data_IF_462627370038
#
_entry.id   IF_462627370038
#
_cell.length_a   1.000
_cell.length_b   1.000
_cell.length_c   1.000
_cell.angle_alpha   90.00
_cell.angle_beta   90.00
_cell.angle_gamma   90.00
#
_symmetry.space_group_name_H-M   'P 1'
#
loop_
_entity.id
_entity.type
_entity.pdbx_description
1 polymer ?
#
# COMPACT_ATOMS: atom_id res chain seq x y z
N UNK A 1 -22.99 -3.32 26.58
CA UNK A 1 -23.54 -2.40 26.57
C UNK A 1 -24.37 -1.74 27.98
N UNK A 2 -25.07 -3.29 28.97
CA UNK A 2 -25.31 -2.59 29.96
C UNK A 2 -24.40 -2.92 31.37
N UNK A 3 -23.41 -2.90 31.00
CA UNK A 3 -22.02 -3.26 31.90
C UNK A 3 -21.74 -1.26 31.66
N UNK A 4 -21.68 -1.18 30.34
CA UNK A 4 -20.98 0.70 30.45
C UNK A 4 -22.13 1.45 31.08
N UNK A 5 -23.63 1.45 30.83
CA UNK A 5 -24.94 2.18 32.01
C UNK A 5 -23.90 2.02 33.20
N UNK A 6 -23.82 0.62 33.79
CA UNK A 6 -24.69 0.92 35.12
C UNK A 6 -22.24 1.35 35.93
N UNK A 7 -21.75 0.83 34.79
CA UNK A 7 -20.32 1.16 35.66
C UNK A 7 -19.38 1.67 35.04
N UNK A 8 -19.59 2.52 33.55
CA UNK A 8 -19.22 2.80 32.69
C UNK A 8 -17.45 2.01 31.95
N UNK A 9 -17.51 1.46 32.31
CA UNK A 9 -16.55 0.13 31.84
C UNK A 9 -16.96 -0.43 30.39
N UNK A 10 -15.27 -0.23 29.45
CA UNK A 10 -15.35 -0.80 28.14
C UNK A 10 -14.74 -1.71 28.36
N UNK A 11 -13.87 -2.21 28.69
CA UNK A 11 -12.90 -3.70 28.91
C UNK A 11 -14.00 -4.34 28.28
N UNK A 12 -15.05 -4.65 27.98
CA UNK A 12 -15.35 -5.52 26.64
C UNK A 12 -15.71 -5.57 25.38
N UNK A 13 -15.40 -4.09 25.12
CA UNK A 13 -15.11 -3.76 23.64
C UNK A 13 -13.99 -4.01 22.58
N UNK A 14 -14.27 -4.89 21.82
CA UNK A 14 -13.72 -5.97 20.85
C UNK A 14 -13.87 -5.34 19.48
N UNK A 15 -12.90 -6.26 18.51
CA UNK A 15 -13.16 -5.92 17.10
C UNK A 15 -14.83 -6.77 16.64
N UNK A 16 -15.11 -7.54 17.51
CA UNK A 16 -16.18 -8.36 17.24
C UNK A 16 -17.39 -7.95 16.99
N UNK A 17 -17.78 -7.10 18.56
CA UNK A 17 -18.78 -6.08 19.05
C UNK A 17 -18.84 -4.75 19.03
N UNK A 18 -17.68 -4.57 18.66
CA UNK A 18 -17.62 -2.42 18.44
C UNK A 18 -18.60 -2.36 17.76
N UNK A 19 -18.81 -2.83 16.44
CA UNK A 19 -19.75 -2.20 15.28
C UNK A 19 -21.00 -2.34 16.27
N UNK A 20 -21.85 -3.65 16.61
CA UNK A 20 -23.09 -3.91 16.95
C UNK A 20 -23.28 -2.59 18.07
N UNK A 21 -22.29 -2.69 19.07
CA UNK A 21 -21.96 -1.90 20.13
C UNK A 21 -22.68 -0.16 20.04
N UNK A 22 -21.67 0.00 18.60
CA UNK A 22 -22.01 1.61 18.00
C UNK A 22 -23.36 1.87 17.57
N UNK A 23 -23.83 0.82 17.01
CA UNK A 23 -25.15 0.53 16.52
C UNK A 23 -26.41 0.88 17.69
N UNK A 24 -25.62 0.02 18.89
CA UNK A 24 -26.93 0.16 20.27
C UNK A 24 -26.78 1.29 20.72
N UNK A 25 -25.47 1.76 20.87
CA UNK A 25 -25.06 3.14 21.36
C UNK A 25 -25.48 4.36 20.81
N UNK A 26 -25.84 4.37 19.18
CA UNK A 26 -26.55 5.22 18.40
C UNK A 26 -27.93 5.23 18.80
N UNK A 27 -28.78 4.24 18.59
CA UNK A 27 -29.68 3.88 18.87
C UNK A 27 -30.51 4.28 20.34
N UNK A 28 -29.48 4.29 21.54
CA UNK A 28 -30.13 4.40 22.53
C UNK A 28 -29.05 5.80 23.37
N UNK A 29 -28.79 6.60 22.26
CA UNK A 29 -28.69 7.96 22.75
C UNK A 29 -27.34 8.30 23.40
N UNK A 30 -26.55 7.06 23.57
CA UNK A 30 -25.07 6.54 24.66
C UNK A 30 -23.94 7.21 23.82
N UNK A 31 -23.77 8.61 23.80
CA UNK A 31 -22.84 9.22 23.06
C UNK A 31 -21.54 9.35 23.63
N UNK A 32 -20.86 8.62 25.05
CA UNK A 32 -19.59 8.47 25.26
C UNK A 32 -19.61 7.06 24.46
N UNK A 33 -20.55 5.84 25.08
CA UNK A 33 -20.19 4.61 24.14
C UNK A 33 -20.24 4.73 22.57
N UNK A 34 -21.14 5.59 22.44
CA UNK A 34 -20.71 5.90 20.66
C UNK A 34 -19.35 6.14 20.12
N UNK A 35 -18.97 7.23 20.76
CA UNK A 35 -17.54 7.97 20.64
C UNK A 35 -16.19 6.81 20.60
N UNK A 36 -16.39 6.02 21.95
CA UNK A 36 -15.39 4.94 22.19
C UNK A 36 -15.71 3.92 21.10
N UNK A 37 -16.82 3.26 20.95
CA UNK A 37 -17.02 2.23 19.53
C UNK A 37 -16.35 3.02 18.16
N UNK A 38 -16.63 4.12 18.04
CA UNK A 38 -15.80 4.92 16.75
C UNK A 38 -14.50 5.27 16.64
N UNK A 39 -14.40 5.19 17.98
CA UNK A 39 -12.85 5.42 18.40
C UNK A 39 -11.92 4.25 18.49
N UNK A 40 -12.33 3.02 18.35
CA UNK A 40 -11.79 2.04 18.56
C UNK A 40 -11.20 1.94 17.01
N UNK A 41 -10.11 1.07 17.20
CA UNK A 41 -8.84 0.24 16.13
C UNK A 41 -9.38 0.01 14.61
N UNK A 42 -9.61 0.67 13.62
CA UNK A 42 -10.61 -0.12 12.55
C UNK A 42 -9.81 -0.92 12.07
N UNK A 43 -7.96 -1.43 12.33
CA UNK A 43 -7.43 -2.63 11.94
C UNK A 43 -7.87 -3.85 12.56
N UNK A 44 -8.41 -3.41 13.64
CA UNK A 44 -9.14 -4.37 14.76
C UNK A 44 -10.17 -4.91 14.32
N UNK A 45 -11.41 -4.22 13.66
CA UNK A 45 -12.72 -4.46 13.22
C UNK A 45 -12.57 -5.95 12.78
N UNK A 46 -13.91 -6.48 12.88
CA UNK A 46 -13.95 -8.00 12.59
C UNK A 46 -14.39 -7.56 10.74
N UNK A 47 -15.35 -6.17 10.50
CA UNK A 47 -15.46 -6.59 9.06
C UNK A 47 -15.61 -4.54 8.68
N UNK A 48 -15.00 -3.80 8.03
CA UNK A 48 -15.11 -2.79 7.77
C UNK A 48 -15.94 -2.32 6.93
N UNK A 49 -16.63 -3.04 6.05
CA UNK A 49 -17.28 -2.42 5.72
C UNK A 49 -18.91 -2.03 5.62
N UNK A 50 -19.09 -3.19 6.83
CA UNK A 50 -20.20 -2.99 7.88
C UNK A 50 -20.18 -2.09 8.75
N UNK A 51 -18.69 -1.54 9.30
CA UNK A 51 -18.77 -0.62 9.86
C UNK A 51 -18.96 0.66 9.33
N UNK A 52 -18.14 0.49 7.57
CA UNK A 52 -18.25 1.95 7.02
C UNK A 52 -19.49 2.06 6.86
N UNK A 53 -20.81 1.24 6.59
CA UNK A 53 -22.10 0.96 6.15
C UNK A 53 -23.34 1.58 7.04
N UNK A 54 -22.41 1.35 8.99
CA UNK A 54 -23.15 2.04 10.00
C UNK A 54 -22.55 3.10 10.22
N UNK A 55 -21.29 3.51 9.83
CA UNK A 55 -21.43 4.80 9.95
C UNK A 55 -21.69 5.81 9.26
N UNK A 56 -22.31 5.81 7.95
CA UNK A 56 -22.87 6.65 6.92
C UNK A 56 -24.47 6.19 7.51
N UNK A 57 -24.82 5.32 7.98
CA UNK A 57 -26.25 5.55 8.29
C UNK A 57 -26.52 6.49 9.50
N UNK A 58 -25.75 6.37 10.61
CA UNK A 58 -25.99 7.41 11.63
C UNK A 58 -25.07 8.50 11.30
N UNK A 59 -24.51 8.85 10.09
CA UNK A 59 -24.19 10.29 9.99
C UNK A 59 -22.63 10.51 10.29
N UNK A 60 -21.94 9.76 10.52
CA UNK A 60 -20.71 9.78 11.40
C UNK A 60 -19.48 9.53 10.46
N UNK A 61 -19.33 10.82 9.78
CA UNK A 61 -18.30 11.41 8.89
C UNK A 61 -16.72 11.02 9.01
N UNK A 62 -16.56 11.51 10.03
CA UNK A 62 -14.74 11.01 10.21
C UNK A 62 -15.44 9.72 10.43
N UNK A 63 -15.76 9.13 11.40
CA UNK A 63 -15.83 7.31 11.45
C UNK A 63 -15.48 7.16 9.83
N UNK A 64 -16.65 7.26 9.18
CA UNK A 64 -17.09 6.88 7.66
C UNK A 64 -15.56 6.95 6.97
N UNK A 65 -15.08 8.36 6.72
CA UNK A 65 -13.47 8.58 6.23
C UNK A 65 -12.82 7.85 6.53
N UNK A 66 -12.40 7.67 7.93
CA UNK A 66 -11.43 6.48 8.24
C UNK A 66 -11.64 5.22 8.20
N UNK A 67 -12.73 4.65 8.05
CA UNK A 67 -12.88 3.19 7.51
C UNK A 67 -13.03 3.45 5.98
N UNK A 68 -12.94 4.75 5.27
CA UNK A 68 -12.55 4.32 3.79
C UNK A 68 -11.10 4.83 3.21
N UNK A 69 -10.38 5.30 3.92
CA UNK A 69 -9.02 5.07 4.05
C UNK A 69 -8.49 4.17 4.81
N UNK A 70 -8.86 2.91 5.19
CA UNK A 70 -8.43 1.98 5.70
C UNK A 70 -8.87 0.93 4.38
N UNK A 71 -9.91 1.10 3.81
CA UNK A 71 -10.35 -0.06 3.13
C UNK A 71 -9.47 0.37 1.83
N UNK A 72 -8.67 1.37 0.94
CA UNK A 72 -8.46 1.97 0.54
C UNK A 72 -6.68 1.28 0.52
N UNK A 73 -6.12 1.45 1.61
CA UNK A 73 -4.78 1.23 2.14
C UNK A 73 -4.82 -0.25 2.06
N UNK A 74 -5.68 -1.37 2.46
CA UNK A 74 -6.14 -2.63 3.12
C UNK A 74 -6.56 -3.45 1.70
N UNK A 75 -6.50 -2.54 0.60
CA UNK A 75 -7.47 -3.09 -0.68
C UNK A 75 -6.27 -4.73 -0.94
N UNK A 76 -5.77 -5.48 -1.31
CA UNK A 76 -5.22 -6.56 -1.13
C UNK A 76 -5.38 -7.78 -0.13
N UNK A 77 -5.55 -7.51 1.37
CA UNK A 77 -6.22 -8.13 2.52
C UNK A 77 -8.18 -8.69 2.51
N UNK A 78 -8.26 -6.90 2.05
CA UNK A 78 -10.12 -7.42 1.96
C UNK A 78 -10.21 -7.70 0.62
N UNK A 79 -9.69 -7.34 -0.24
CA UNK A 79 -10.07 -7.97 -2.00
C UNK A 79 -10.19 -9.44 -1.71
N UNK A 80 -9.12 -10.46 -0.95
CA UNK A 80 -9.48 -11.78 -0.29
C UNK A 80 -9.99 -12.56 0.69
N UNK A 81 -10.82 -11.41 1.40
CA UNK A 81 -11.67 -11.38 2.72
C UNK A 81 -12.97 -12.19 2.36
N UNK A 82 -13.81 -13.08 3.16
CA UNK A 82 -15.19 -13.37 2.69
C UNK A 82 -16.09 -11.75 3.11
N UNK A 83 -15.87 -10.94 4.12
CA UNK A 83 -16.36 -10.02 4.33
C UNK A 83 -16.91 -9.23 3.01
N UNK A 84 -16.09 -9.17 2.13
CA UNK A 84 -15.56 -8.37 0.49
C UNK A 84 -17.16 -9.18 -0.46
N UNK A 85 -17.18 -10.93 -0.55
CA UNK A 85 -18.24 -11.03 -1.14
C UNK A 85 -19.40 -10.96 -0.63
N UNK A 86 -19.72 -10.19 0.63
CA UNK A 86 -20.90 -9.91 1.08
C UNK A 86 -21.76 -8.51 0.87
N UNK A 87 -20.39 -7.99 0.09
CA UNK A 87 -20.75 -6.49 0.10
C UNK A 87 -22.01 -6.48 -1.10
N UNK A 88 -22.81 -5.27 -0.92
CA UNK A 88 -23.87 -5.12 -1.99
C UNK A 88 -23.22 -4.29 -2.74
N UNK A 89 -24.04 -4.77 -4.38
CA UNK A 89 -23.92 -3.90 -6.28
C UNK A 89 -23.29 -2.56 -5.86
N UNK A 90 -23.87 -1.76 -5.03
CA UNK A 90 -23.69 0.11 -4.78
C UNK A 90 -22.30 0.34 -4.28
N UNK A 91 -21.93 -0.64 -2.84
CA UNK A 91 -20.66 -0.37 -2.49
C UNK A 91 -19.69 -1.27 -3.20
N UNK A 92 -19.74 -2.24 -4.03
CA UNK A 92 -18.65 -2.33 -4.89
C UNK A 92 -18.77 -1.85 -5.90
N UNK A 93 -19.21 -1.07 -6.73
CA UNK A 93 -19.08 -0.15 -7.31
C UNK A 93 -18.81 1.16 -6.83
N UNK A 94 -18.83 1.93 -5.94
CA UNK A 94 -17.94 2.96 -5.15
C UNK A 94 -16.43 2.57 -4.54
N UNK A 95 -16.06 1.34 -3.63
CA UNK A 95 -14.97 1.00 -3.53
C UNK A 95 -14.48 0.94 -5.26
N UNK A 96 -14.64 0.28 -6.21
CA UNK A 96 -14.08 -0.07 -7.86
C UNK A 96 -13.67 1.37 -7.98
N UNK A 97 -14.85 2.73 -7.89
CA UNK A 97 -14.27 4.25 -8.72
C UNK A 97 -13.05 4.65 -7.90
N UNK A 98 -12.95 4.67 -6.73
CA UNK A 98 -12.13 5.26 -6.46
C UNK A 98 -10.39 4.76 -6.41
N UNK A 99 -10.15 6.27 -7.02
CA UNK A 99 -8.30 6.49 -7.73
C UNK A 99 -8.03 5.84 -6.19
N UNK A 100 -8.30 5.92 -4.60
CA UNK A 100 -7.29 5.84 -4.26
C UNK A 100 -7.23 4.52 -3.66
N UNK A 101 -7.60 3.56 -4.06
CA UNK A 101 -8.38 2.03 -3.79
C UNK A 101 -6.67 1.24 -4.02
N UNK A 102 -5.73 1.17 -3.21
CA UNK A 102 -4.58 0.84 -3.62
C UNK A 102 -4.30 -0.84 -4.05
N UNK A 103 -5.01 -1.33 -5.15
CA UNK A 103 -4.83 -3.11 -5.81
C UNK A 103 -4.54 -2.84 -7.17
N UNK A 104 -3.93 -4.00 -7.86
CA UNK A 104 -3.69 -3.88 -9.23
C UNK A 104 -5.21 -4.11 -9.89
N UNK A 105 -5.11 -3.84 -11.23
CA UNK A 105 -6.71 -4.08 -11.81
C UNK A 105 -7.06 -5.60 -12.33
N UNK A 106 -5.67 -6.20 -12.06
CA UNK A 106 -5.86 -7.97 -12.27
C UNK A 106 -6.32 -8.35 -10.92
N UNK A 107 -5.69 -8.02 -10.01
CA UNK A 107 -6.19 -8.42 -8.66
C UNK A 107 -7.96 -7.97 -8.37
N UNK A 108 -8.03 -6.93 -8.64
CA UNK A 108 -8.94 -6.42 -8.23
C UNK A 108 -10.25 -6.69 -9.70
N UNK A 109 -9.79 -7.24 -10.65
CA UNK A 109 -11.00 -8.20 -11.71
C UNK A 109 -11.08 -9.61 -10.87
N UNK A 110 -9.86 -10.34 -10.11
CA UNK A 110 -10.00 -11.57 -9.70
C UNK A 110 -10.96 -11.70 -8.85
N UNK A 111 -11.33 -10.23 -8.04
CA UNK A 111 -12.04 -9.77 -6.92
C UNK A 111 -13.56 -10.28 -7.02
N UNK A 112 -13.51 -9.23 -8.46
CA UNK A 112 -14.88 -9.01 -8.97
C UNK A 112 -15.76 -10.49 -9.29
N UNK A 113 -14.44 -11.13 -10.29
CA UNK A 113 -15.31 -12.32 -10.74
C UNK A 113 -15.32 -13.50 -9.37
N UNK A 114 -14.95 -13.52 -8.54
CA UNK A 114 -15.24 -14.25 -7.18
C UNK A 114 -16.40 -13.48 -6.69
N UNK A 115 -16.68 -12.29 -6.42
CA UNK A 115 -17.94 -11.78 -5.52
C UNK A 115 -19.01 -12.01 -6.90
N UNK A 116 -18.91 -11.99 -8.39
CA UNK A 116 -19.57 -12.44 -9.29
C UNK A 116 -20.01 -14.00 -8.67
N UNK A 117 -19.78 -14.54 -8.95
CA UNK A 117 -19.74 -16.25 -8.68
C UNK A 117 -20.43 -16.38 -7.65
N UNK A 118 -19.92 -15.62 -6.21
CA UNK A 118 -20.86 -15.83 -5.01
C UNK A 118 -22.50 -15.51 -4.86
N UNK A 119 -22.64 -14.54 -5.86
CA UNK A 119 -24.01 -13.67 -5.81
C UNK A 119 -24.84 -14.67 -6.83
N UNK A 120 -24.17 -15.44 -7.92
CA UNK A 120 -25.02 -16.22 -8.88
C UNK A 120 -25.55 -17.27 -7.87
N UNK A 121 -24.40 -17.94 -7.39
CA UNK A 121 -24.48 -18.98 -6.26
C UNK A 121 -25.79 -18.67 -5.77
N UNK A 122 -25.77 -17.81 -4.49
CA UNK A 122 -26.78 -17.20 -3.89
C UNK A 122 -28.04 -16.81 -4.66
N UNK A 123 -27.99 -16.85 -5.82
CA UNK A 123 -29.57 -16.55 -6.49
C UNK A 123 -29.36 -17.82 -6.90
N UNK A 124 -29.11 -19.00 -6.97
CA UNK A 124 -29.57 -20.19 -7.85
C UNK A 124 -29.09 -19.96 -8.98
N UNK A 125 -27.83 -19.91 -9.70
CA UNK A 125 -27.78 -19.25 -10.82
C UNK A 125 -26.16 -19.95 -11.35
N UNK A 126 -26.22 -20.78 -12.31
CA UNK A 126 -24.83 -21.00 -12.84
C UNK A 126 -23.70 -19.97 -13.07
N UNK A 127 -22.58 -20.06 -12.49
CA UNK A 127 -21.43 -19.32 -12.76
C UNK A 127 -20.99 -19.17 -14.33
N UNK A 128 -21.76 -18.80 -15.64
CA UNK A 128 -21.75 -18.51 -16.23
C UNK A 128 -21.27 -17.09 -16.91
N UNK A 129 -20.66 -16.79 -18.11
CA UNK A 129 -20.01 -15.50 -18.50
C UNK A 129 -21.43 -14.12 -18.31
N UNK A 130 -22.40 -14.83 -18.85
CA UNK A 130 -23.76 -13.68 -18.86
C UNK A 130 -24.03 -13.86 -17.55
N UNK A 131 -24.67 -14.43 -16.60
CA UNK A 131 -24.72 -14.40 -15.41
C UNK A 131 -23.61 -13.18 -14.33
N UNK A 132 -22.64 -14.16 -14.45
CA UNK A 132 -21.10 -12.85 -13.76
C UNK A 132 -21.55 -11.29 -14.79
N UNK A 133 -21.46 -11.11 -15.70
CA UNK A 133 -21.70 -9.74 -16.09
C UNK A 133 -23.08 -9.10 -15.88
N UNK A 134 -24.30 -9.90 -15.67
CA UNK A 134 -25.35 -8.98 -15.05
C UNK A 134 -25.05 -8.75 -13.76
N UNK A 135 -24.87 -9.75 -12.75
CA UNK A 135 -24.11 -9.31 -11.61
C UNK A 135 -23.61 -8.30 -10.88
N UNK A 136 -21.99 -8.21 -11.77
CA UNK A 136 -21.39 -7.03 -12.17
C UNK A 136 -21.67 -5.72 -12.49
N UNK A 137 -23.41 -6.28 -12.99
CA UNK A 137 -23.75 -4.85 -13.58
C UNK A 137 -23.04 -3.26 -14.40
N UNK A 138 -23.38 -2.62 -13.16
CA UNK A 138 -22.10 -0.99 -13.31
C UNK A 138 -20.72 -1.09 -13.02
N UNK A 139 -20.51 -2.47 -11.81
CA UNK A 139 -19.40 -1.86 -11.18
C UNK A 139 -17.99 -2.85 -11.98
N UNK A 140 -18.75 -3.39 -13.15
CA UNK A 140 -18.02 -4.22 -14.24
C UNK A 140 -17.12 -2.79 -15.14
N UNK A 141 -17.88 -1.95 -15.01
CA UNK A 141 -16.89 -0.48 -16.09
C UNK A 141 -16.45 0.14 -14.53
N UNK A 142 -16.11 0.00 -13.93
CA UNK A 142 -15.10 0.88 -12.75
C UNK A 142 -13.70 0.00 -12.61
N UNK A 143 -13.84 -1.21 -13.51
CA UNK A 143 -12.47 -1.81 -13.65
C UNK A 143 -11.56 -1.52 -15.01
N UNK A 144 -10.60 -1.16 -14.74
CA UNK A 144 -9.44 -0.30 -15.58
C UNK A 144 -9.33 -1.70 -16.37
N UNK A 145 -9.15 -2.46 -17.38
CA UNK A 145 -9.01 -3.04 -18.21
C UNK A 145 -7.58 -2.77 -18.89
N UNK A 146 -7.37 -1.45 -19.21
CA UNK A 146 -6.72 -1.14 -20.48
C UNK A 146 -5.07 -0.79 -19.29
N UNK A 147 -5.40 -1.32 -18.33
CA UNK A 147 -4.19 -1.17 -17.46
C UNK A 147 -3.78 -2.87 -16.90
N UNK A 148 -4.45 -3.75 -17.41
CA UNK A 148 -4.00 -5.25 -16.81
C UNK A 148 -3.21 -5.41 -18.11
N UNK A 149 -2.07 -6.15 -17.64
CA UNK A 149 -0.83 -6.64 -18.38
C UNK A 149 -1.73 -7.36 -19.32
N UNK A 150 -1.44 -7.58 -20.79
CA UNK A 150 -1.72 -8.06 -22.33
C UNK A 150 -1.69 -9.49 -22.27
N UNK A 151 -0.81 -10.09 -20.94
CA UNK A 151 -0.64 -12.10 -21.05
C UNK A 151 -1.65 -12.53 -20.09
N UNK A 152 -2.61 -11.46 -19.34
CA UNK A 152 -3.46 -11.67 -18.27
C UNK A 152 -4.65 -12.24 -19.36
N UNK A 153 -5.19 -11.37 -20.51
CA UNK A 153 -6.51 -11.50 -21.03
C UNK A 153 -6.79 -12.85 -21.90
N UNK A 154 -5.77 -13.66 -22.14
CA UNK A 154 -6.21 -15.08 -22.59
C UNK A 154 -6.37 -16.17 -21.69
N UNK A 155 -5.57 -15.70 -20.33
CA UNK A 155 -5.77 -16.57 -19.84
C UNK A 155 -6.99 -16.48 -18.26
N UNK A 156 -6.81 -14.99 -18.21
CA UNK A 156 -8.02 -14.89 -17.20
C UNK A 156 -9.45 -14.53 -17.96
N UNK A 157 -8.84 -13.16 -18.69
CA UNK A 157 -9.98 -12.51 -18.76
C UNK A 157 -11.03 -13.01 -19.69
N UNK A 158 -10.65 -13.29 -21.24
CA UNK A 158 -11.23 -14.07 -22.30
C UNK A 158 -12.09 -15.22 -21.44
N UNK A 159 -11.32 -15.78 -20.88
CA UNK A 159 -11.92 -17.27 -20.69
C UNK A 159 -13.45 -16.69 -19.62
N UNK A 160 -13.26 -15.85 -18.95
CA UNK A 160 -14.32 -15.57 -18.36
C UNK A 160 -15.62 -15.50 -18.97
N UNK A 161 -15.55 -15.08 -20.28
CA UNK A 161 -17.07 -14.96 -20.96
C UNK A 161 -17.74 -13.85 -20.56
N UNK A 162 -17.31 -12.86 -19.22
CA UNK A 162 -17.83 -11.48 -18.83
C UNK A 162 -17.61 -10.14 -19.62
N UNK A 163 -16.67 -10.15 -20.60
CA UNK A 163 -16.28 -9.11 -21.92
C UNK A 163 -17.28 -9.71 -23.12
N UNK A 164 -17.50 -8.72 -23.64
CA UNK A 164 -18.45 -8.56 -25.21
C UNK A 164 -17.20 -8.72 -25.89
N UNK A 165 -17.29 -9.54 -27.12
CA UNK A 165 -16.31 -9.35 -28.00
C UNK A 165 -15.47 -8.03 -28.44
N UNK A 166 -16.50 -7.01 -28.89
CA UNK A 166 -16.35 -5.76 -29.27
C UNK A 166 -15.74 -5.32 -27.68
N UNK A 167 -16.10 -4.94 -26.27
CA UNK A 167 -14.75 -4.58 -25.76
C UNK A 167 -13.94 -5.16 -25.31
N UNK A 168 -13.73 -6.45 -25.79
CA UNK A 168 -11.99 -6.80 -25.64
C UNK A 168 -11.65 -6.72 -26.71
N UNK A 169 -12.28 -6.21 -27.89
CA UNK A 169 -11.40 -5.94 -28.89
C UNK A 169 -10.46 -4.57 -28.31
N UNK A 170 -11.67 -3.63 -28.23
CA UNK A 170 -11.56 -2.04 -27.87
C UNK A 170 -10.55 -2.15 -26.81
N UNK A 171 -10.02 -3.19 -26.13
CA UNK A 171 -8.86 -3.21 -24.59
C UNK A 171 -7.74 -3.55 -25.36
N UNK A 172 -8.04 -4.70 -26.38
CA UNK A 172 -6.71 -5.55 -26.67
C UNK A 172 -6.01 -4.20 -28.18
N UNK A 173 -6.69 -3.31 -28.64
CA UNK A 173 -6.69 -1.61 -29.99
C UNK A 173 -5.88 -0.86 -29.05
N UNK A 174 -6.63 -0.84 -27.80
CA UNK A 174 -5.87 0.48 -27.05
C UNK A 174 -4.52 0.03 -26.37
N UNK A 175 -4.21 -1.21 -26.23
CA UNK A 175 -3.05 -1.73 -25.41
C UNK A 175 -2.28 -1.95 -26.62
N UNK A 176 -2.62 -2.11 -27.65
CA UNK A 176 -1.69 -2.29 -29.19
C UNK A 176 -0.94 -1.10 -29.28
N UNK A 177 -2.01 0.11 -29.43
CA UNK A 177 -1.95 1.08 -30.03
C UNK A 177 -2.08 2.54 -28.96
N UNK A 178 -1.47 2.75 -27.44
CA UNK A 178 -1.54 3.91 -26.68
C UNK A 178 -1.49 5.31 -27.46
N UNK A 179 -1.31 5.53 -28.86
CA UNK A 179 -1.33 6.78 -29.25
C UNK A 179 -2.14 7.48 -30.02
N UNK A 180 -3.37 6.50 -30.57
CA UNK A 180 -4.19 7.10 -31.47
C UNK A 180 -5.11 7.94 -31.00
N UNK A 181 -4.57 9.07 -31.09
CA UNK A 181 -5.69 10.33 -31.64
C UNK A 181 -5.89 9.86 -33.05
N UNK A 182 -7.21 9.45 -32.48
CA UNK A 182 -7.80 9.07 -34.59
C UNK A 182 -8.88 10.36 -34.30
N UNK A 183 -8.69 11.15 -35.41
CA UNK A 183 -9.72 11.90 -36.28
C UNK A 183 -11.03 11.67 -36.76
N UNK A 184 -11.50 10.62 -36.30
CA UNK A 184 -12.30 9.15 -36.71
C UNK A 184 -13.04 8.84 -34.84
N UNK A 185 -14.31 8.29 -34.64
CA UNK A 185 -14.68 7.69 -33.86
C UNK A 185 -14.32 6.35 -34.10
N UNK A 186 -13.51 6.07 -32.76
CA UNK A 186 -13.03 4.78 -32.88
C UNK A 186 -14.48 3.77 -33.38
N UNK A 187 -13.59 2.36 -33.98
CA UNK A 187 -15.65 1.72 -34.44
C UNK A 187 -15.34 0.81 -33.19
N UNK A 188 -14.40 0.55 -32.45
CA UNK A 188 -14.78 0.17 -30.92
C UNK A 188 -14.13 1.09 -30.32
N UNK A 189 -15.56 1.75 -29.51
CA UNK A 189 -14.78 2.91 -28.46
C UNK A 189 -14.75 2.43 -27.02
N UNK A 190 -13.88 2.90 -26.43
CA UNK A 190 -13.19 2.22 -24.75
C UNK A 190 -14.49 2.57 -24.27
N UNK A 191 -14.91 1.16 -23.53
CA UNK A 191 -16.27 1.55 -22.33
C UNK A 191 -15.26 1.66 -21.54
N UNK A 192 -13.74 1.56 -20.79
CA UNK A 192 -13.70 1.55 -19.94
C UNK A 192 -12.53 2.43 -19.48
N UNK A 193 -12.57 2.75 -18.32
CA UNK A 193 -11.23 4.27 -18.14
C UNK A 193 -10.43 3.63 -18.17
N UNK A 194 -9.14 4.51 -18.81
CA UNK A 194 -7.41 4.00 -18.85
C UNK A 194 -6.83 5.01 -17.76
N UNK A 195 -7.60 5.83 -16.73
CA UNK A 195 -6.88 6.22 -16.08
C UNK A 195 -6.33 5.50 -14.50
N UNK A 196 -5.20 5.75 -14.31
CA UNK A 196 -4.49 4.58 -13.30
C UNK A 196 -4.99 5.14 -11.98
N UNK A 197 -5.17 4.18 -10.71
CA UNK A 197 -5.50 4.65 -9.62
C UNK A 197 -4.08 4.90 -9.33
N UNK A 198 -4.29 5.95 -7.88
CA UNK A 198 -3.32 7.08 -7.33
C UNK A 198 -2.47 5.63 -6.36
N UNK A 199 -1.44 5.18 -6.78
CA UNK A 199 -0.93 3.56 -6.25
C UNK A 199 0.44 4.82 -5.12
N UNK A 200 -0.20 4.89 -4.12
CA UNK A 200 0.93 5.31 -3.16
C UNK A 200 0.72 4.75 -2.20
N UNK A 201 1.71 3.33 -2.53
CA UNK A 201 2.10 2.30 -1.88
C UNK A 201 3.33 2.89 -1.08
N UNK A 202 3.09 3.30 0.18
CA UNK A 202 4.21 3.93 1.18
C UNK A 202 4.30 3.23 1.95
N UNK A 203 5.43 3.01 2.42
CA UNK A 203 5.90 1.88 3.75
C UNK A 203 7.19 2.96 3.95
N UNK A 204 7.58 2.58 5.95
CA UNK A 204 8.37 3.16 6.23
C UNK A 204 9.45 2.17 6.90
N UNK A 205 11.07 1.94 6.61
CA UNK A 205 11.87 1.33 6.85
C UNK A 205 13.15 2.28 7.95
N UNK A 206 13.12 1.43 9.17
CA UNK A 206 14.14 1.95 10.34
C UNK A 206 14.98 1.25 10.66
N UNK A 207 16.16 1.78 10.43
CA UNK A 207 17.79 1.38 11.02
C UNK A 207 17.82 1.76 12.35
N UNK A 208 18.16 1.40 13.03
CA UNK A 208 18.43 2.02 14.49
C UNK A 208 20.46 1.76 14.77
N UNK A 209 21.07 2.39 14.62
CA UNK A 209 22.76 2.49 15.15
C UNK A 209 23.17 2.64 16.54
N UNK A 210 23.05 2.16 17.12
CA UNK A 210 23.71 2.09 18.69
C UNK A 210 25.57 2.34 18.40
N UNK A 211 25.91 2.74 19.25
CA UNK A 211 27.61 3.16 19.10
C UNK A 211 28.29 3.42 17.65
N UNK A 212 27.41 4.63 17.04
CA UNK A 212 27.77 5.07 15.86
C UNK A 212 29.27 5.36 16.11
N UNK A 213 30.16 5.92 16.56
CA UNK A 213 31.75 6.29 16.87
C UNK A 213 32.30 5.51 17.14
N UNK A 214 31.49 3.77 17.49
CA UNK A 214 32.43 2.49 16.83
C UNK A 214 32.38 1.66 15.86
N UNK A 215 31.00 2.18 15.50
CA UNK A 215 30.74 1.54 14.08
C UNK A 215 31.83 2.15 13.23
N UNK A 216 32.01 3.40 13.28
CA UNK A 216 32.94 4.01 12.22
C UNK A 216 34.36 4.40 12.24
N UNK A 217 34.75 3.58 13.72
CA UNK A 217 36.07 3.08 13.45
C UNK A 217 36.74 1.67 12.48
N UNK A 218 35.55 0.41 13.28
CA UNK A 218 35.89 -0.48 12.03
C UNK A 218 36.31 -0.73 11.17
N UNK A 219 37.39 -1.14 10.75
CA UNK A 219 37.94 -1.52 9.25
C UNK A 219 37.59 -2.84 8.27
N UNK A 220 36.59 -3.06 8.66
CA UNK A 220 36.11 -4.26 8.33
C UNK A 220 34.68 -3.60 7.62
N UNK A 221 34.63 -4.17 5.87
CA UNK A 221 33.44 -3.91 5.34
C UNK A 221 32.23 -4.44 5.94
N UNK A 222 31.50 -4.24 7.26
CA UNK A 222 30.79 -4.68 7.92
C UNK A 222 29.63 -3.76 7.64
N UNK A 223 28.42 -4.39 6.73
CA UNK A 223 27.12 -3.98 6.65
C UNK A 223 25.97 -3.97 8.07
N UNK A 224 25.87 -2.75 8.40
CA UNK A 224 24.55 -3.08 9.46
C UNK A 224 22.97 -3.38 8.76
N UNK A 225 22.03 -3.85 9.04
CA UNK A 225 20.96 -3.67 8.16
C UNK A 225 19.75 -3.51 8.98
N UNK A 226 18.89 -3.01 8.63
CA UNK A 226 17.29 -3.40 9.58
C UNK A 226 16.35 -4.39 9.33
N UNK A 227 15.76 -4.83 9.87
CA UNK A 227 14.69 -5.62 9.99
C UNK A 227 13.91 -5.30 8.33
N UNK A 228 13.55 -6.16 7.61
CA UNK A 228 13.12 -6.32 6.65
C UNK A 228 10.89 -5.60 6.92
N UNK A 229 10.57 -5.07 5.78
CA UNK A 229 9.37 -4.49 5.60
C UNK A 229 8.53 -4.99 4.51
N UNK A 230 7.65 -5.81 4.79
CA UNK A 230 6.93 -6.22 3.70
C UNK A 230 6.29 -4.58 2.58
N UNK A 231 6.89 -4.21 1.72
CA UNK A 231 5.85 -3.24 1.16
C UNK A 231 5.21 -4.01 -0.51
N UNK A 232 4.19 -4.23 -0.47
CA UNK A 232 3.99 -4.87 -1.66
C UNK A 232 4.24 -6.32 -1.90
N UNK A 233 4.41 -7.13 -0.91
CA UNK A 233 4.69 -8.53 -0.54
C UNK A 233 6.29 -8.22 -1.16
N UNK A 234 7.23 -7.36 -1.34
CA UNK A 234 8.14 -7.56 -1.47
C UNK A 234 9.39 -6.92 -0.08
N UNK A 235 10.03 -7.98 0.08
CA UNK A 235 10.86 -7.54 1.89
C UNK A 235 11.83 -5.91 1.13
N UNK A 236 11.63 -4.60 2.00
CA UNK A 236 12.46 -3.79 1.83
C UNK A 236 13.33 -3.63 3.20
N UNK A 237 14.65 -3.51 3.16
CA UNK A 237 15.88 -3.13 4.12
C UNK A 237 16.16 -2.11 3.81
N UNK A 238 17.15 -1.42 4.71
CA UNK A 238 18.27 -0.77 4.40
C UNK A 238 19.17 -1.06 5.22
N UNK A 239 20.55 -0.87 4.74
CA UNK A 239 21.82 -0.65 5.39
C UNK A 239 22.47 0.35 5.31
N UNK A 240 23.81 0.36 6.12
CA UNK A 240 24.74 1.33 6.38
C UNK A 240 26.05 0.45 6.24
N UNK A 241 26.85 0.79 5.52
CA UNK A 241 28.60 0.54 5.42
C UNK A 241 29.35 1.77 4.96
N UNK A 242 30.53 1.51 5.77
CA UNK A 242 31.45 2.60 5.53
C UNK A 242 32.18 2.36 4.07
N UNK A 243 32.47 3.37 3.03
CA UNK A 243 33.22 3.10 2.00
C UNK A 243 34.67 4.02 2.79
N UNK A 244 36.00 2.84 2.09
CA UNK A 244 37.35 3.18 2.25
C UNK A 244 38.24 3.56 0.91
N UNK A 245 37.04 3.43 -0.26
CA UNK A 245 38.37 2.76 -1.00
C UNK A 245 38.19 4.24 -2.04
N UNK A 246 38.55 5.53 -1.71
CA UNK A 246 38.99 6.87 -2.27
C UNK A 246 40.35 6.73 -1.97
N UNK A 247 41.06 6.24 -2.83
CA UNK A 247 42.42 6.05 -2.87
C UNK A 247 43.04 6.95 -3.68
N UNK A 248 41.95 8.08 -4.59
CA UNK A 248 42.49 9.19 -5.11
C UNK A 248 43.57 10.11 -4.68
N UNK A 249 43.92 10.32 -3.49
CA UNK A 249 44.38 11.27 -2.80
C UNK A 249 45.69 11.08 -2.19
N UNK A 250 47.04 11.16 -2.56
CA UNK A 250 48.41 10.86 -2.20
C UNK A 250 49.19 11.67 -1.02
N UNK A 251 48.15 12.35 -0.27
CA UNK A 251 48.37 12.88 1.00
C UNK A 251 47.44 12.41 2.12
N UNK A 252 47.45 11.87 2.76
CA UNK A 252 47.21 11.37 4.42
C UNK A 252 45.50 12.08 4.41
N UNK A 253 44.73 11.41 4.33
CA UNK A 253 43.71 11.71 5.49
C UNK A 253 42.38 10.72 4.38
N UNK A 254 42.17 9.29 4.91
CA UNK A 254 41.32 8.36 4.12
C UNK A 254 40.32 9.48 4.61
N UNK A 255 39.15 9.47 3.85
CA UNK A 255 37.84 10.17 3.75
C UNK A 255 36.87 8.73 3.93
N UNK A 256 36.20 8.91 5.38
CA UNK A 256 35.26 7.85 5.60
C UNK A 256 33.76 8.50 5.06
N UNK A 257 33.29 7.71 4.24
CA UNK A 257 31.50 8.02 4.17
C UNK A 257 30.97 6.71 4.62
N UNK A 258 29.81 7.20 4.92
CA UNK A 258 28.60 6.66 5.59
C UNK A 258 27.62 6.46 4.33
N UNK A 259 27.98 4.97 3.93
CA UNK A 259 26.82 4.85 2.41
C UNK A 259 25.57 4.16 2.91
N UNK A 260 24.65 4.66 2.77
CA UNK A 260 23.23 4.11 2.99
C UNK A 260 22.64 3.45 1.70
N UNK A 261 22.41 2.29 2.20
CA UNK A 261 21.65 1.24 0.61
C UNK A 261 20.50 0.68 1.21
N UNK A 262 18.79 1.15 -0.03
CA UNK A 262 18.06 1.09 -0.11
C UNK A 262 18.32 -0.69 -1.00
N UNK A 263 18.02 -2.16 0.11
CA UNK A 263 17.65 -3.27 -0.91
C UNK A 263 15.74 -3.88 -0.74
N UNK A 264 16.07 -4.13 -1.91
CA UNK A 264 14.75 -5.26 -2.29
C UNK A 264 15.15 -6.55 -2.32
N UNK A 265 14.67 -7.26 -1.23
CA UNK A 265 14.94 -8.86 -1.39
C UNK A 265 14.16 -9.80 -1.60
N UNK A 266 14.17 -9.89 -3.09
CA UNK A 266 13.10 -10.85 -3.13
C UNK A 266 13.60 -12.72 -3.14
N UNK A 267 13.32 -13.23 -2.79
CA UNK A 267 13.88 -15.12 -3.09
C UNK A 267 13.43 -15.13 -4.61
N UNK A 268 14.63 -16.03 -4.60
CA UNK A 268 15.01 -16.45 -6.27
C UNK A 268 14.15 -17.21 -6.99
N UNK A 269 12.91 -17.85 -6.40
CA UNK A 269 12.17 -19.09 -6.59
C UNK A 269 10.63 -17.88 -7.34
N UNK A 270 10.63 -16.96 -6.89
CA UNK A 270 9.06 -16.11 -7.18
C UNK A 270 10.28 -14.93 -8.54
N UNK A 271 10.03 -15.68 -9.57
CA UNK A 271 10.30 -15.16 -10.65
C UNK A 271 9.20 -14.34 -11.26
N UNK A 272 8.34 -13.32 -10.56
CA UNK A 272 7.72 -12.58 -11.18
C UNK A 272 8.48 -11.54 -11.75
N UNK A 273 8.70 -10.99 -13.15
CA UNK A 273 9.00 -9.76 -13.73
C UNK A 273 7.93 -8.42 -13.13
N UNK A 274 8.82 -7.84 -11.85
CA UNK A 274 8.33 -6.77 -11.63
C UNK A 274 9.23 -5.68 -11.64
N UNK A 275 8.42 -4.57 -11.84
CA UNK A 275 9.13 -3.14 -12.11
C UNK A 275 8.45 -2.15 -11.52
N UNK A 276 9.17 -1.51 -10.62
CA UNK A 276 8.66 -0.28 -9.77
C UNK A 276 9.56 0.49 -9.50
N UNK A 277 9.07 2.21 -9.82
CA UNK A 277 9.33 3.04 -9.24
C UNK A 277 9.24 3.54 -8.16
N UNK A 278 10.52 3.82 -7.65
CA UNK A 278 10.45 3.66 -6.29
C UNK A 278 11.12 5.14 -5.81
N UNK A 279 10.64 5.51 -4.99
CA UNK A 279 10.95 6.70 -4.53
C UNK A 279 10.97 6.77 -3.25
N UNK A 280 12.55 6.97 -2.73
CA UNK A 280 12.98 6.80 -1.32
C UNK A 280 13.12 8.53 -1.11
N UNK A 281 12.76 8.60 0.54
CA UNK A 281 12.96 9.81 1.51
C UNK A 281 14.06 8.99 2.59
N UNK A 282 15.10 9.47 2.69
CA UNK A 282 16.41 9.03 4.01
C UNK A 282 16.61 9.95 5.11
N UNK A 283 15.98 9.78 6.11
CA UNK A 283 16.03 11.07 6.96
C UNK A 283 16.45 10.41 8.45
N UNK A 284 17.10 10.99 8.90
CA UNK A 284 18.06 11.19 10.19
C UNK A 284 16.33 11.53 11.63
N UNK A 285 16.25 10.22 12.11
CA UNK A 285 15.04 11.02 13.05
C UNK A 285 15.93 11.63 14.55
N UNK A 286 15.06 12.83 14.93
CA UNK A 286 15.49 13.43 15.78
C UNK A 286 14.81 12.61 17.14
N UNK A 287 15.76 12.31 18.24
CA UNK A 287 15.16 11.73 19.24
C UNK A 287 14.90 12.90 20.40
N UNK A 288 15.26 14.54 20.12
CA UNK A 288 14.26 14.96 20.93
C UNK A 288 13.00 15.66 20.15
N UNK A 289 12.08 15.68 20.71
CA UNK A 289 10.44 16.14 20.54
C UNK A 289 10.35 17.25 19.91
N UNK A 290 11.49 18.22 20.39
CA UNK A 290 11.55 19.48 20.21
C UNK A 290 12.34 19.96 18.87
N UNK A 291 12.95 19.37 18.18
CA UNK A 291 13.34 19.06 16.75
C UNK A 291 13.19 18.27 15.75
N UNK A 292 13.27 19.37 14.15
CA UNK A 292 12.56 18.67 13.06
C UNK A 292 13.89 17.46 12.96
N UNK A 293 12.96 16.37 12.08
CA UNK A 293 13.88 15.40 11.18
C UNK A 293 14.71 15.84 9.95
N UNK A 294 15.78 15.63 10.05
CA UNK A 294 16.87 15.86 9.12
C UNK A 294 16.87 15.01 7.80
N UNK A 295 15.82 15.89 6.77
CA UNK A 295 16.18 15.13 5.37
C UNK A 295 17.72 14.84 4.86
N UNK A 296 18.37 13.56 4.95
CA UNK A 296 19.43 13.28 4.16
C UNK A 296 19.59 13.60 2.88
N UNK A 297 18.46 12.58 2.31
CA UNK A 297 18.71 12.66 0.87
C UNK A 297 17.37 12.01 0.39
N UNK A 298 16.77 12.25 -1.57
CA UNK A 298 15.34 12.14 -1.93
C UNK A 298 16.08 11.36 -2.82
N UNK A 299 16.14 9.99 -2.76
CA UNK A 299 15.80 8.80 -4.35
C UNK A 299 14.88 8.42 -4.92
N UNK A 300 14.94 8.64 -6.65
CA UNK A 300 14.10 8.00 -7.27
C UNK A 300 14.73 7.11 -7.95
N UNK A 301 14.43 5.63 -7.91
CA UNK A 301 14.99 4.73 -8.92
C UNK A 301 13.78 3.89 -9.49
N UNK A 302 14.01 3.15 -10.51
CA UNK A 302 13.36 1.63 -10.97
C UNK A 302 14.08 0.68 -10.32
N UNK A 303 13.26 0.14 -9.54
CA UNK A 303 13.80 -1.56 -9.10
C UNK A 303 13.45 -2.92 -9.78
N UNK A 304 14.23 -3.80 -10.58
CA UNK A 304 13.52 -4.39 -11.27
C UNK A 304 14.42 -5.92 -10.64
N UNK A 305 13.71 -6.92 -10.90
CA UNK A 305 13.70 -8.16 -10.56
C UNK A 305 15.14 -8.98 -11.14
N UNK A 306 15.45 -8.27 -12.35
CA UNK A 306 17.06 -8.78 -13.18
C UNK A 306 18.09 -8.59 -12.50
N UNK A 307 18.37 -6.96 -12.32
CA UNK A 307 19.45 -5.93 -12.16
C UNK A 307 19.68 -5.05 -11.34
N UNK A 308 18.60 -4.76 -10.62
CA UNK A 308 18.41 -3.74 -9.81
C UNK A 308 17.80 -3.92 -8.31
N UNK A 309 18.54 -5.09 -7.93
CA UNK A 309 17.95 -5.48 -6.35
C UNK A 309 18.73 -4.03 -5.16
N UNK A 310 19.67 -3.40 -5.14
CA UNK A 310 20.16 -2.23 -4.48
C UNK A 310 20.30 -1.22 -4.63
N UNK A 311 20.14 -0.21 -4.36
CA UNK A 311 20.35 1.52 -4.57
C UNK A 311 20.98 1.63 -3.73
N UNK A 312 22.34 2.53 -3.57
CA UNK A 312 23.09 3.83 -2.83
C UNK A 312 22.56 5.13 -3.07
N UNK A 313 22.11 5.64 -1.62
CA UNK A 313 22.04 7.10 -1.38
C UNK A 313 23.23 7.59 -1.24
N UNK A 314 23.89 8.08 -2.00
CA UNK A 314 25.52 8.44 -2.16
C UNK A 314 25.75 9.12 -0.74
N UNK A 315 27.02 8.47 0.34
CA UNK A 315 26.89 8.91 1.38
C UNK A 315 27.34 10.30 1.84
N UNK A 316 27.51 10.38 3.05
CA UNK A 316 27.98 11.73 3.45
C UNK A 316 28.94 11.41 4.44
N UNK A 317 30.11 12.27 4.59
CA UNK A 317 31.39 12.40 5.44
C UNK A 317 31.00 12.17 7.13
N UNK A 318 31.40 11.19 7.45
CA UNK A 318 31.42 10.57 8.70
C UNK A 318 31.60 11.66 9.58
N UNK A 319 32.59 12.85 9.46
CA UNK A 319 32.23 14.04 10.36
C UNK A 319 31.32 14.69 10.04
N UNK A 320 29.96 14.77 9.20
CA UNK A 320 29.07 15.52 9.37
C UNK A 320 28.18 15.23 9.47
N UNK A 321 28.05 14.19 9.55
CA UNK A 321 27.03 12.87 10.12
C UNK A 321 26.89 13.16 11.45
N UNK A 322 28.33 12.84 11.95
CA UNK A 322 28.62 13.07 13.37
C UNK A 322 28.21 14.58 13.95
N UNK A 323 28.75 15.52 13.55
CA UNK A 323 28.08 17.14 13.77
C UNK A 323 26.63 17.44 13.51
N UNK A 324 26.32 17.02 12.53
CA UNK A 324 24.47 17.12 12.41
C UNK A 324 24.00 16.04 13.43
N UNK A 325 24.36 14.72 13.66
CA UNK A 325 23.51 14.16 15.03
C UNK A 325 23.77 15.00 16.26
N UNK A 326 24.70 15.58 16.94
CA UNK A 326 25.13 16.20 17.80
C UNK A 326 24.47 17.59 17.63
N UNK A 327 24.17 18.01 16.56
CA UNK A 327 23.04 19.50 17.04
C UNK A 327 21.98 18.62 17.10
N UNK A 328 21.60 17.73 16.55
CA UNK A 328 20.37 17.38 16.71
C UNK A 328 19.87 16.51 18.20
N UNK A 329 20.65 15.87 18.50
CA UNK A 329 20.48 15.09 19.75
C UNK A 329 21.33 15.26 20.81
N UNK A 330 22.13 15.87 21.19
CA UNK A 330 22.93 16.52 22.21
C UNK A 330 23.85 15.34 22.97
N UNK A 331 24.89 15.20 22.21
CA UNK A 331 25.93 14.16 22.35
C UNK A 331 25.87 12.68 22.60
N UNK A 332 24.47 11.94 22.06
CA UNK A 332 24.05 10.65 21.64
C UNK A 332 24.58 10.23 20.88
N UNK A 333 25.47 8.87 20.86
CA UNK A 333 25.82 7.94 19.96
C UNK A 333 25.05 6.72 19.25
N UNK A 334 23.92 7.36 19.31
CA UNK A 334 22.90 6.72 18.59
C UNK A 334 22.00 7.30 17.62
N UNK A 335 22.08 6.73 16.34
CA UNK A 335 21.34 7.16 15.16
C UNK A 335 20.64 6.35 14.68
N UNK A 336 18.79 7.15 14.24
CA UNK A 336 17.52 6.15 13.99
C UNK A 336 17.77 6.99 12.45
N UNK A 337 17.89 6.11 11.64
CA UNK A 337 17.29 6.38 10.22
C UNK A 337 16.25 5.69 10.20
N UNK A 338 15.74 6.59 9.05
CA UNK A 338 14.58 6.23 8.49
C UNK A 338 13.97 6.46 6.94
N UNK A 339 13.73 4.99 6.22
CA UNK A 339 14.09 5.29 4.64
C UNK A 339 12.15 5.44 4.60
N UNK A 340 11.36 6.24 3.86
CA UNK A 340 10.19 6.32 3.95
C UNK A 340 10.36 5.99 2.22
N UNK A 341 9.72 4.89 1.60
CA UNK A 341 9.58 4.45 0.81
C UNK A 341 8.20 4.41 -0.47
N UNK A 342 8.14 4.80 -1.33
CA UNK A 342 6.74 5.27 -2.02
C UNK A 342 7.05 4.36 -3.41
N UNK A 343 6.46 3.38 -3.34
CA UNK A 343 6.03 2.78 -4.92
C UNK A 343 5.11 2.92 -5.90
N UNK A 344 5.20 3.31 -6.75
CA UNK A 344 4.46 3.13 -8.42
C UNK A 344 4.81 2.13 -8.91
N UNK A 345 3.88 2.40 -10.10
CA UNK A 345 3.86 1.01 -10.96
C UNK A 345 4.93 1.83 -12.30
#
# INVERSE_FOLDING_TARGET
MLRFIYTADLSGLNGDNAISLFCAAKKFHLSELANACANFPISKLHNVFLALHQARHFEEKEFALRCLDHIDQNAYSLLKSDAFLKININYLCEILARDQFQAEEITIWNAALRWADEQCRQMGKECSGENRRAMLGPALFQIRFPLIQLEEFPRNIAVSGVLTSDELLGVLLHLANPSVGCTQPPLYPLSFTAKQRNYNVSGTVTLKIDNLSEFGRTTDNTERYSNSVLIREIPWKISASFDTSDTSCPHHRVRRFVDFWLHCDVEENNKANWRYECKAILRIVAQNKAKEDYTLKKLCHIFHTSSDRKKIFRGLMFMDLIKKINELDNEKDTVTLVADIQITN
#
